data_IF_673538387817
#
_entry.id   IF_673538387817
#
_cell.length_a   1.000
_cell.length_b   1.000
_cell.length_c   1.000
_cell.angle_alpha   90.00
_cell.angle_beta   90.00
_cell.angle_gamma   90.00
#
_symmetry.space_group_name_H-M   'P 1'
#
loop_
_entity.id
_entity.type
_entity.pdbx_description
1 polymer ?
#
# COMPACT_ATOMS: atom_id res chain seq x y z
N UNK A 1 41.33 48.88 0.38
CA UNK A 1 41.37 48.01 -0.98
C UNK A 1 39.71 47.15 -0.13
N UNK A 2 38.53 47.39 -0.24
CA UNK A 2 37.65 46.71 -0.29
C UNK A 2 36.93 45.89 -1.36
N UNK A 3 36.77 44.86 -1.31
CA UNK A 3 36.21 43.71 -2.29
C UNK A 3 34.65 43.96 -2.28
N UNK A 4 33.62 44.20 -2.78
CA UNK A 4 31.89 44.58 -2.72
C UNK A 4 32.05 43.14 -3.62
N UNK A 5 31.26 41.96 -2.89
CA UNK A 5 30.98 40.29 -3.84
C UNK A 5 29.32 40.49 -4.01
N UNK A 6 29.41 41.32 -5.12
CA UNK A 6 27.91 41.05 -5.47
C UNK A 6 26.93 39.44 -5.91
N UNK A 7 26.80 38.93 -4.59
CA UNK A 7 26.32 37.88 -4.94
C UNK A 7 24.91 37.91 -5.66
N UNK A 8 24.45 37.69 -6.89
CA UNK A 8 23.46 37.95 -7.67
C UNK A 8 22.34 36.23 -7.18
N UNK A 9 21.15 36.90 -6.37
CA UNK A 9 20.68 36.09 -6.36
C UNK A 9 19.79 35.62 -7.77
N UNK A 10 20.06 33.94 -7.84
CA UNK A 10 19.60 33.67 -8.98
C UNK A 10 17.96 33.49 -8.60
N UNK A 11 17.28 34.42 -9.19
CA UNK A 11 15.65 34.40 -9.63
C UNK A 11 15.29 33.60 -10.63
N UNK A 12 15.77 31.94 -10.39
CA UNK A 12 15.56 30.64 -10.99
C UNK A 12 14.38 30.37 -10.10
N UNK A 13 13.38 30.69 -11.14
CA UNK A 13 11.86 30.18 -10.52
C UNK A 13 11.87 28.30 -11.04
N UNK A 14 12.19 27.60 -10.09
CA UNK A 14 12.56 26.06 -10.54
C UNK A 14 11.17 25.95 -11.03
N UNK A 15 11.34 25.44 -12.00
CA UNK A 15 10.18 24.82 -12.73
C UNK A 15 9.46 23.20 -11.61
N UNK A 16 8.52 23.51 -11.39
CA UNK A 16 7.65 22.15 -10.61
C UNK A 16 8.62 20.66 -11.14
N UNK A 17 9.09 20.38 -10.80
CA UNK A 17 9.08 18.61 -11.00
C UNK A 17 7.95 18.27 -11.50
N UNK A 18 6.95 18.25 -12.15
CA UNK A 18 6.19 17.27 -12.11
C UNK A 18 6.11 15.94 -12.01
N UNK A 19 5.92 15.43 -10.91
CA UNK A 19 6.49 13.93 -10.59
C UNK A 19 5.90 13.10 -11.57
N UNK A 20 6.38 12.06 -11.92
CA UNK A 20 6.51 10.89 -12.85
C UNK A 20 5.09 10.76 -12.92
N UNK A 21 4.48 10.62 -13.99
CA UNK A 21 3.16 11.12 -14.20
C UNK A 21 2.65 9.39 -13.75
N UNK A 22 1.41 9.60 -12.76
CA UNK A 22 0.68 8.33 -12.53
C UNK A 22 -0.06 7.62 -13.28
N UNK A 23 0.80 6.46 -13.47
CA UNK A 23 0.31 5.56 -14.45
C UNK A 23 -0.53 4.12 -14.00
N UNK A 24 -0.79 4.24 -12.33
CA UNK A 24 -1.74 3.41 -11.80
C UNK A 24 -2.96 3.82 -12.57
N UNK A 25 -3.40 2.34 -12.97
CA UNK A 25 -5.13 2.77 -13.22
C UNK A 25 -5.95 2.90 -12.57
N UNK A 26 -6.73 4.39 -12.74
CA UNK A 26 -7.89 4.72 -12.28
C UNK A 26 -8.98 3.47 -12.68
N UNK A 27 -9.27 2.39 -12.11
CA UNK A 27 -10.36 1.87 -12.73
C UNK A 27 -11.85 2.31 -11.61
N UNK A 28 -12.99 2.27 -11.97
CA UNK A 28 -13.70 2.82 -11.09
C UNK A 28 -14.41 1.38 -10.30
N UNK A 29 -14.35 0.41 -10.59
CA UNK A 29 -14.44 -1.03 -10.13
C UNK A 29 -13.40 -1.58 -9.73
N UNK A 30 -13.68 -2.01 -8.18
CA UNK A 30 -12.70 -3.03 -7.35
C UNK A 30 -12.32 -4.29 -8.63
N UNK A 31 -12.91 -5.15 -9.00
CA UNK A 31 -12.60 -6.13 -10.05
C UNK A 31 -11.65 -5.77 -11.06
N UNK A 32 -11.77 -4.51 -11.65
CA UNK A 32 -11.26 -4.71 -12.74
C UNK A 32 -10.18 -3.48 -12.44
N UNK A 33 -9.91 -3.49 -11.42
CA UNK A 33 -9.00 -2.81 -10.59
C UNK A 33 -8.10 -4.10 -10.55
N UNK A 34 -7.96 -4.76 -9.93
CA UNK A 34 -7.34 -6.52 -9.73
C UNK A 34 -7.31 -7.25 -10.59
N UNK A 35 -7.92 -6.98 -11.70
CA UNK A 35 -7.56 -7.77 -12.86
C UNK A 35 -6.71 -6.93 -13.99
N UNK A 36 -6.58 -5.58 -13.39
CA UNK A 36 -5.97 -4.69 -14.52
C UNK A 36 -4.18 -4.87 -13.92
N UNK A 37 -4.08 -5.22 -11.79
CA UNK A 37 -3.06 -4.98 -11.69
C UNK A 37 -2.59 -6.44 -12.16
N UNK A 38 -1.20 -6.01 -12.67
CA UNK A 38 -0.07 -7.21 -12.62
C UNK A 38 0.37 -7.21 -11.13
N UNK A 39 1.06 -8.75 -11.11
CA UNK A 39 1.64 -9.16 -10.07
C UNK A 39 2.87 -8.00 -10.02
N UNK A 40 3.22 -7.95 -8.66
CA UNK A 40 4.10 -7.15 -8.40
C UNK A 40 5.11 -7.66 -7.34
N UNK A 41 6.41 -6.91 -7.56
CA UNK A 41 7.24 -7.86 -6.61
C UNK A 41 7.28 -6.82 -4.68
N UNK A 42 7.04 -7.87 -3.74
CA UNK A 42 7.05 -7.13 -2.27
C UNK A 42 8.43 -7.83 -1.65
N UNK A 43 9.04 -7.39 -0.96
CA UNK A 43 10.60 -8.06 0.01
C UNK A 43 10.28 -9.15 -0.80
N UNK A 44 11.24 -8.88 -2.42
CA UNK A 44 11.70 -9.90 -3.34
C UNK A 44 10.37 -11.13 -3.78
N UNK A 45 9.61 -10.99 -3.04
CA UNK A 45 8.46 -12.04 -3.46
C UNK A 45 7.42 -11.50 -4.24
N UNK A 46 7.44 -12.09 -5.55
CA UNK A 46 6.20 -11.80 -6.07
C UNK A 46 4.81 -12.20 -5.59
N UNK A 47 4.01 -11.06 -5.67
CA UNK A 47 2.69 -11.08 -5.16
C UNK A 47 1.58 -10.88 -5.84
N UNK A 48 0.25 -12.18 -5.50
CA UNK A 48 -1.10 -11.68 -6.10
C UNK A 48 -1.54 -10.75 -5.83
N UNK A 49 -2.40 -9.76 -6.30
CA UNK A 49 -3.16 -8.88 -5.88
C UNK A 49 -4.54 -9.49 -5.72
N UNK A 50 -4.92 -10.47 -6.25
CA UNK A 50 -6.32 -11.55 -6.21
C UNK A 50 -6.05 -11.67 -4.47
N UNK A 51 -5.25 -12.58 -4.14
CA UNK A 51 -4.87 -13.08 -2.85
C UNK A 51 -4.74 -11.84 -1.69
N UNK A 52 -4.34 -11.00 -1.96
CA UNK A 52 -4.30 -9.58 -1.08
C UNK A 52 -5.27 -8.93 -0.70
N UNK A 53 -6.37 -9.11 -2.01
CA UNK A 53 -8.02 -8.15 -1.83
C UNK A 53 -8.84 -9.27 -0.87
N UNK A 54 -8.35 -10.56 -0.62
CA UNK A 54 -9.10 -10.89 -0.31
C UNK A 54 -9.09 -10.84 1.51
N UNK A 55 -8.01 -10.12 1.91
CA UNK A 55 -7.10 -10.15 3.12
C UNK A 55 -7.98 -9.38 4.15
N UNK A 56 -8.63 -7.97 3.73
CA UNK A 56 -9.54 -6.88 4.32
C UNK A 56 -10.76 -8.00 4.67
N UNK A 57 -11.41 -8.74 3.91
CA UNK A 57 -12.77 -9.65 4.32
C UNK A 57 -12.53 -10.02 5.36
N UNK A 58 -11.48 -11.13 5.40
CA UNK A 58 -10.59 -12.11 6.39
C UNK A 58 -10.25 -11.05 7.84
N UNK A 59 -9.47 -10.38 7.90
CA UNK A 59 -9.32 -9.33 8.84
C UNK A 59 -10.48 -8.55 9.25
N UNK A 60 -11.52 -8.21 9.08
CA UNK A 60 -12.76 -7.91 9.39
C UNK A 60 -14.07 -9.28 9.77
N UNK A 61 -13.39 -10.20 9.35
CA UNK A 61 -14.62 -11.88 9.92
C UNK A 61 -13.43 -11.91 11.19
N UNK A 62 -12.54 -11.82 11.28
CA UNK A 62 -11.82 -12.06 12.45
C UNK A 62 -11.84 -10.95 13.50
N UNK A 63 -12.59 -10.05 13.68
CA UNK A 63 -12.41 -9.05 13.92
C UNK A 63 -10.93 -8.24 14.46
N UNK A 64 -10.30 -8.23 13.39
CA UNK A 64 -8.87 -7.43 13.45
C UNK A 64 -8.48 -6.05 12.78
N UNK A 65 -9.43 -5.89 12.30
CA UNK A 65 -9.56 -4.88 11.26
C UNK A 65 -9.09 -3.40 12.38
N UNK A 66 -9.61 -2.68 13.29
CA UNK A 66 -9.37 -1.91 14.13
C UNK A 66 -7.57 -1.76 14.60
N UNK A 67 -7.52 -3.50 14.49
CA UNK A 67 -5.83 -3.65 15.03
C UNK A 67 -4.74 -3.23 14.31
N UNK A 68 -5.39 -3.56 13.09
CA UNK A 68 -4.19 -3.84 11.76
C UNK A 68 -3.99 -2.11 11.30
N UNK A 69 -4.98 -1.06 11.73
CA UNK A 69 -5.19 0.39 11.16
C UNK A 69 -4.34 1.28 12.43
N UNK A 70 -4.24 0.43 13.36
CA UNK A 70 -3.94 0.92 14.92
C UNK A 70 -1.96 0.31 14.90
N UNK A 71 -1.47 1.15 16.12
CA UNK A 71 -0.07 0.55 15.77
C UNK A 71 0.19 -0.96 16.61
N UNK A 72 0.27 -2.01 16.03
CA UNK A 72 0.57 -2.94 15.80
C UNK A 72 2.59 -3.16 16.67
N UNK A 73 2.30 -4.29 17.86
CA UNK A 73 3.50 -4.70 18.18
C UNK A 73 3.66 -5.84 17.18
N UNK A 74 5.43 -6.61 17.33
CA UNK A 74 5.45 -7.55 16.47
C UNK A 74 5.31 -8.70 16.67
N UNK A 75 4.71 -9.22 17.66
CA UNK A 75 4.17 -10.57 18.66
C UNK A 75 2.37 -10.39 17.64
N UNK A 76 1.83 -9.06 18.38
CA UNK A 76 0.44 -8.85 17.42
C UNK A 76 0.91 -9.11 15.97
N UNK A 77 1.30 -8.74 15.48
CA UNK A 77 1.75 -8.76 13.76
C UNK A 77 1.77 -10.35 13.39
N UNK A 78 2.62 -10.86 13.85
CA UNK A 78 2.61 -12.43 13.12
C UNK A 78 1.60 -12.99 14.00
N UNK A 79 0.93 -12.34 15.08
CA UNK A 79 -0.11 -13.65 15.32
C UNK A 79 -1.67 -13.10 14.28
N UNK A 80 -1.64 -11.95 13.77
CA UNK A 80 -2.44 -11.27 12.68
C UNK A 80 -2.57 -12.62 11.38
N UNK A 81 -1.03 -12.05 11.27
CA UNK A 81 -1.13 -12.89 9.97
C UNK A 81 -1.14 -14.70 10.29
N UNK A 82 -0.84 -15.55 11.17
CA UNK A 82 -1.11 -16.65 11.08
C UNK A 82 -2.42 -16.58 11.05
N UNK A 83 -3.27 -16.23 11.64
CA UNK A 83 -4.61 -15.80 11.85
C UNK A 83 -5.30 -15.89 10.09
N UNK A 84 -5.10 -14.89 9.65
CA UNK A 84 -5.30 -14.75 8.52
C UNK A 84 -4.75 -16.27 7.55
N UNK A 85 -3.69 -17.06 7.53
CA UNK A 85 -3.54 -17.55 6.76
C UNK A 85 -4.32 -19.17 7.11
N UNK A 86 -4.56 -19.46 8.65
CA UNK A 86 -5.96 -20.30 9.28
C UNK A 86 -6.92 -20.24 8.02
N UNK A 87 -7.40 -18.86 8.76
CA UNK A 87 -9.05 -18.36 7.36
C UNK A 87 -8.54 -18.63 6.24
N UNK A 88 -7.38 -18.78 5.50
CA UNK A 88 -7.20 -19.02 3.91
C UNK A 88 -6.05 -19.44 3.62
N UNK A 89 -5.95 -20.71 3.40
CA UNK A 89 -4.47 -21.34 3.52
C UNK A 89 -3.70 -21.14 2.14
N UNK A 90 -4.63 -20.16 1.16
CA UNK A 90 -4.30 -20.06 0.15
C UNK A 90 -2.95 -18.83 -0.42
N UNK A 91 -3.62 -18.24 0.46
CA UNK A 91 -2.84 -16.69 1.33
C UNK A 91 -1.71 -16.87 2.05
N UNK A 92 0.04 -16.30 1.16
CA UNK A 92 0.95 -16.96 1.51
C UNK A 92 1.38 -15.53 3.04
N UNK A 93 2.16 -15.50 3.35
CA UNK A 93 2.53 -15.33 4.66
C UNK A 93 2.96 -13.52 3.39
N UNK A 94 3.45 -13.59 2.85
CA UNK A 94 3.91 -12.25 2.51
C UNK A 94 3.01 -11.18 1.41
N UNK A 95 1.48 -12.29 0.85
CA UNK A 95 0.25 -11.35 0.72
C UNK A 95 -0.24 -10.71 1.40
N UNK A 96 -0.26 -11.31 3.23
CA UNK A 96 -0.99 -11.38 4.12
C UNK A 96 -0.11 -9.96 5.09
N UNK A 97 1.22 -10.16 4.87
CA UNK A 97 2.00 -8.73 5.36
C UNK A 97 1.72 -7.93 4.55
N UNK A 98 1.97 -7.96 2.33
CA UNK A 98 1.49 -6.57 2.18
C UNK A 98 0.69 -5.96 2.43
N UNK A 99 -0.84 -7.12 2.37
CA UNK A 99 -2.21 -6.57 2.48
C UNK A 99 -2.01 -5.73 4.08
N UNK A 100 -1.59 -6.02 5.04
CA UNK A 100 -1.54 -4.92 6.39
C UNK A 100 -0.45 -3.87 6.28
N UNK A 101 0.38 -3.97 5.72
CA UNK A 101 1.08 -2.80 5.20
C UNK A 101 0.13 -2.08 4.42
N UNK A 102 -0.77 -2.18 3.91
CA UNK A 102 -1.43 -1.46 2.83
C UNK A 102 -2.65 -0.33 4.17
N UNK A 103 -3.22 -1.34 5.22
CA UNK A 103 -4.06 -0.55 5.94
C UNK A 103 -3.45 0.51 6.74
N UNK A 104 -1.70 0.63 6.70
CA UNK A 104 -1.25 1.39 7.52
C UNK A 104 -1.15 2.90 6.80
N UNK A 105 -1.12 3.59 5.72
CA UNK A 105 -1.65 4.57 5.23
C UNK A 105 -1.55 5.15 3.78
N UNK A 106 -2.00 5.97 3.54
CA UNK A 106 -2.39 6.01 1.75
C UNK A 106 -1.25 6.05 0.72
N UNK A 107 -0.08 6.10 0.91
CA UNK A 107 0.86 5.80 0.29
C UNK A 107 1.25 4.43 0.21
N UNK A 108 1.25 4.00 1.23
CA UNK A 108 0.85 2.51 1.27
C UNK A 108 0.27 1.80 0.65
N UNK A 109 -1.23 1.96 0.64
CA UNK A 109 -2.28 1.85 0.09
C UNK A 109 -2.71 1.92 -1.36
N UNK A 110 -2.08 2.97 -1.97
CA UNK A 110 -1.80 3.19 -3.30
C UNK A 110 -0.81 2.15 -3.83
N UNK A 111 0.10 1.80 -3.54
CA UNK A 111 0.87 0.79 -3.73
C UNK A 111 0.65 -0.72 -3.69
N UNK A 112 -0.39 -0.95 -2.92
CA UNK A 112 -0.61 -2.50 -2.60
C UNK A 112 -1.99 -2.87 -3.18
N UNK A 113 -2.89 -1.61 -2.89
CA UNK A 113 -4.45 -1.79 -3.24
C UNK A 113 -4.41 -0.58 -4.48
N UNK A 114 -3.90 0.17 -4.58
CA UNK A 114 -3.44 0.84 -6.07
C UNK A 114 -4.75 2.38 -5.38
N UNK A 115 -4.93 2.84 -4.73
CA UNK A 115 -5.58 3.82 -4.70
C UNK A 115 -7.37 3.09 -4.05
N UNK A 116 -7.69 1.90 -4.02
CA UNK A 116 -8.56 1.45 -3.82
C UNK A 116 -8.22 1.20 -1.84
N UNK A 117 -9.64 1.55 -1.28
CA UNK A 117 -10.14 1.54 0.04
C UNK A 117 -9.86 0.07 0.62
N UNK A 118 -8.69 -0.38 0.99
CA UNK A 118 -9.31 -1.64 1.44
C UNK A 118 -10.55 -2.00 2.07
N UNK A 119 -10.63 -1.02 3.09
CA UNK A 119 -12.15 -1.08 3.57
C UNK A 119 -13.68 -1.32 2.54
N UNK A 120 -13.74 -0.78 1.78
CA UNK A 120 -14.73 -0.73 0.71
C UNK A 120 -14.68 -2.36 -0.35
N UNK A 121 -13.83 -3.39 0.02
CA UNK A 121 -13.59 -4.97 -0.03
C UNK A 121 -14.04 -5.41 0.92
N UNK A 122 -15.01 -5.03 2.15
CA UNK A 122 -15.67 -5.60 3.15
C UNK A 122 -17.08 -5.68 2.67
N UNK A 123 -17.48 -6.84 1.96
CA UNK A 123 -18.95 -7.03 2.06
C UNK A 123 -20.38 -6.97 3.19
#
# INVERSE_FOLDING_TARGET
MQRTVKRAKSTGSKSKKVGRPNTQPNALDIQEYMQQKQKYIHKSKTIDPRSVAKVPQILHDIGQLETVQGRLNKGQYEKIIHQIIEADPTITIEEADAAIQGFKGKVRQQRIYGGYNPQDLIE
#
